data_IF_080655150262
#
_entry.id   IF_080655150262
#
_cell.length_a   1.000
_cell.length_b   1.000
_cell.length_c   1.000
_cell.angle_alpha   90.00
_cell.angle_beta   90.00
_cell.angle_gamma   90.00
#
_symmetry.space_group_name_H-M   'P 1'
#
loop_
_entity.id
_entity.type
_entity.pdbx_description
1 polymer ?
#
# COMPACT_ATOMS: atom_id res chain seq x y z
N UNK A 1 11.24 19.30 5.54
CA UNK A 1 12.60 19.06 5.02
C UNK A 1 12.40 17.90 4.14
N UNK A 2 12.78 18.58 2.92
CA UNK A 2 12.52 17.95 1.39
C UNK A 2 14.08 16.83 1.33
N UNK A 3 13.78 15.73 0.65
CA UNK A 3 15.16 14.87 0.20
C UNK A 3 14.98 14.51 -0.64
N UNK A 4 16.52 15.39 -1.47
CA UNK A 4 16.76 15.07 -2.82
C UNK A 4 17.11 13.53 -3.22
N UNK A 5 17.04 13.08 -3.92
CA UNK A 5 17.45 11.71 -4.56
C UNK A 5 18.52 11.77 -5.41
N UNK A 6 19.60 11.03 -4.91
CA UNK A 6 20.60 11.09 -5.58
C UNK A 6 20.93 9.78 -6.04
N UNK A 7 21.23 9.78 -7.17
CA UNK A 7 21.56 8.65 -7.96
C UNK A 7 22.81 8.41 -8.45
N UNK A 8 23.04 7.43 -7.67
CA UNK A 8 24.73 7.13 -7.73
C UNK A 8 25.00 5.64 -8.42
N UNK A 9 25.62 6.37 -9.76
CA UNK A 9 26.13 5.25 -11.11
C UNK A 9 27.56 4.94 -10.65
N UNK A 10 27.64 3.41 -10.39
CA UNK A 10 28.86 2.84 -9.96
C UNK A 10 29.30 2.46 -11.83
N UNK A 11 30.32 3.59 -11.89
CA UNK A 11 30.79 2.72 -12.96
C UNK A 11 32.16 1.46 -12.62
N UNK A 12 32.27 0.52 -13.56
CA UNK A 12 33.13 -0.18 -13.65
C UNK A 12 34.63 0.39 -14.27
N UNK A 13 35.92 1.00 -13.24
CA UNK A 13 36.96 1.04 -13.69
C UNK A 13 37.97 0.26 -14.53
N UNK A 14 38.07 0.12 -15.49
CA UNK A 14 38.94 -0.69 -16.22
C UNK A 14 40.65 -0.32 -16.08
N UNK A 15 41.33 -0.94 -15.93
CA UNK A 15 42.64 -1.15 -15.66
C UNK A 15 44.03 -0.48 -15.94
N UNK A 16 44.82 0.74 -15.89
CA UNK A 16 45.91 1.38 -16.37
C UNK A 16 47.35 0.74 -15.94
N UNK A 17 48.43 0.44 -16.79
CA UNK A 17 49.89 -0.27 -16.15
C UNK A 17 50.58 0.11 -15.68
N UNK A 18 51.68 -0.53 -15.22
CA UNK A 18 52.15 -0.28 -14.15
C UNK A 18 53.77 0.50 -14.36
N UNK A 19 54.59 0.86 -13.38
CA UNK A 19 55.83 0.45 -13.65
C UNK A 19 56.70 0.07 -12.69
N UNK A 20 57.75 -1.16 -12.93
CA UNK A 20 58.80 -1.94 -12.53
C UNK A 20 59.38 -0.95 -11.35
N UNK A 21 61.01 -1.43 -10.58
CA UNK A 21 61.50 -2.79 -10.99
C UNK A 21 62.33 -2.58 -9.38
N UNK A 22 62.61 -3.94 -8.93
CA UNK A 22 63.89 -4.11 -8.06
C UNK A 22 63.79 -4.98 -6.69
N UNK A 23 63.75 -6.15 -6.76
CA UNK A 23 64.98 -7.21 -6.16
C UNK A 23 65.00 -7.50 -4.98
N UNK A 24 64.82 -8.75 -4.21
CA UNK A 24 65.45 -9.57 -4.10
C UNK A 24 65.04 -10.77 -3.52
N UNK A 25 66.10 -12.01 -4.13
CA UNK A 25 65.57 -13.55 -3.43
C UNK A 25 65.77 -13.83 -2.17
N UNK A 26 64.89 -14.48 -2.03
CA UNK A 26 64.98 -16.09 -1.13
C UNK A 26 64.02 -16.96 -1.00
N UNK A 27 64.69 -18.17 -1.81
CA UNK A 27 63.54 -19.80 -1.83
C UNK A 27 63.92 -20.08 -0.24
N UNK A 28 62.51 -20.60 0.19
CA UNK A 28 62.35 -21.68 1.36
C UNK A 28 60.63 -22.19 1.05
N UNK A 29 60.28 -23.38 0.69
CA UNK A 29 59.09 -23.64 0.04
C UNK A 29 58.93 -24.71 1.60
N UNK A 30 57.51 -25.68 1.67
CA UNK A 30 56.39 -25.30 1.74
C UNK A 30 55.46 -25.54 2.72
N UNK A 31 54.53 -25.15 3.53
CA UNK A 31 53.46 -25.81 3.93
C UNK A 31 51.95 -25.01 3.98
N UNK A 32 50.89 -25.73 4.00
CA UNK A 32 49.27 -25.08 4.51
C UNK A 32 48.80 -24.05 3.83
N UNK A 33 48.21 -24.27 2.51
CA UNK A 33 46.94 -23.74 1.75
C UNK A 33 45.93 -24.13 2.89
N UNK A 34 44.99 -22.78 3.33
CA UNK A 34 43.51 -22.92 3.70
C UNK A 34 42.37 -22.66 2.57
N UNK A 35 41.95 -23.88 2.08
CA UNK A 35 41.13 -23.77 0.92
C UNK A 35 39.58 -22.64 0.95
N UNK A 36 39.51 -21.91 0.16
CA UNK A 36 38.08 -21.43 0.06
C UNK A 36 36.97 -22.59 -0.36
N UNK A 37 35.67 -22.82 0.51
CA UNK A 37 34.92 -23.68 -0.10
C UNK A 37 34.34 -22.90 -1.01
N UNK A 38 34.13 -23.58 -2.54
CA UNK A 38 33.07 -23.41 -3.22
C UNK A 38 32.20 -24.79 -3.64
N UNK A 39 30.75 -24.12 -3.41
CA UNK A 39 29.75 -25.32 -3.05
C UNK A 39 28.84 -25.33 -4.58
N UNK A 40 29.08 -25.76 -5.41
CA UNK A 40 28.32 -26.23 -6.50
C UNK A 40 27.22 -27.23 -6.28
N UNK A 41 25.89 -26.52 -6.91
CA UNK A 41 25.11 -27.75 -7.12
C UNK A 41 24.83 -27.82 -8.40
N UNK A 42 24.67 -29.28 -8.65
CA UNK A 42 24.29 -29.89 -10.16
C UNK A 42 23.15 -29.70 -10.65
N UNK A 43 23.01 -29.71 -12.08
CA UNK A 43 21.67 -29.68 -12.46
C UNK A 43 21.20 -30.71 -12.57
N UNK A 44 19.95 -31.21 -12.28
CA UNK A 44 19.62 -32.69 -12.85
C UNK A 44 18.21 -32.21 -13.84
N UNK A 45 18.43 -33.30 -14.90
CA UNK A 45 17.33 -33.07 -16.44
C UNK A 45 15.51 -33.04 -15.78
N UNK A 46 14.59 -32.48 -16.53
CA UNK A 46 13.60 -33.08 -16.71
C UNK A 46 12.90 -32.05 -17.58
N UNK A 47 11.40 -32.87 -18.28
CA UNK A 47 11.72 -32.95 -19.80
C UNK A 47 10.83 -31.39 -20.01
N UNK A 48 11.18 -30.77 -21.10
CA UNK A 48 10.53 -29.92 -22.37
C UNK A 48 9.40 -30.33 -22.50
N UNK A 49 8.28 -29.89 -22.02
CA UNK A 49 6.82 -29.48 -22.94
C UNK A 49 6.51 -28.20 -23.54
N UNK A 50 7.21 -28.14 -24.39
CA UNK A 50 6.70 -26.58 -25.02
C UNK A 50 5.11 -26.81 -25.52
N UNK A 51 4.36 -26.18 -24.47
CA UNK A 51 2.53 -25.70 -25.46
C UNK A 51 2.95 -24.44 -25.73
N UNK A 52 3.36 -24.11 -26.59
CA UNK A 52 3.04 -22.59 -26.56
C UNK A 52 1.30 -22.92 -26.89
N UNK A 53 0.84 -22.13 -26.18
CA UNK A 53 -0.88 -21.45 -26.17
C UNK A 53 -0.65 -20.04 -26.60
N UNK A 54 -1.91 -19.60 -27.50
CA UNK A 54 -2.13 -19.03 -28.11
C UNK A 54 -2.20 -17.37 -27.24
N UNK A 55 -1.81 -15.99 -27.80
CA UNK A 55 -1.61 -15.15 -27.12
C UNK A 55 -3.01 -14.51 -26.70
N UNK A 56 -3.21 -14.67 -25.56
CA UNK A 56 -4.52 -13.96 -24.50
C UNK A 56 -3.73 -13.09 -24.31
N UNK A 57 -4.79 -11.59 -24.85
CA UNK A 57 -4.22 -10.14 -25.07
C UNK A 57 -3.89 -9.57 -23.34
N UNK A 58 -2.48 -9.78 -23.76
CA UNK A 58 -2.34 -8.99 -22.16
C UNK A 58 -3.24 -8.41 -21.34
N UNK A 59 -3.73 -9.10 -20.15
CA UNK A 59 -4.44 -7.38 -19.07
C UNK A 59 -2.89 -6.92 -18.52
N UNK A 60 -3.59 -5.40 -18.70
CA UNK A 60 -2.80 -4.43 -17.74
C UNK A 60 -3.72 -3.51 -16.80
N UNK A 61 -3.02 -3.59 -16.19
CA UNK A 61 -3.34 -3.36 -14.80
C UNK A 61 -3.39 -1.34 -14.66
N UNK A 62 -2.85 -1.14 -15.77
CA UNK A 62 -2.79 0.35 -15.54
C UNK A 62 -3.88 0.88 -16.06
N UNK A 63 -3.93 0.42 -17.88
CA UNK A 63 -5.16 0.59 -18.59
C UNK A 63 -6.11 0.32 -18.05
N UNK A 64 -6.33 -0.81 -17.42
CA UNK A 64 -7.70 -1.20 -16.59
C UNK A 64 -7.82 -0.19 -15.55
N UNK A 65 -7.18 0.34 -14.44
CA UNK A 65 -7.33 1.47 -13.58
C UNK A 65 -7.89 2.29 -13.85
N UNK A 66 -6.88 3.16 -14.97
CA UNK A 66 -7.28 4.24 -15.80
C UNK A 66 -8.70 4.17 -16.65
N UNK A 67 -9.24 3.14 -16.76
CA UNK A 67 -10.62 2.99 -17.57
C UNK A 67 -11.43 2.79 -16.21
N UNK A 68 -11.51 2.20 -15.33
CA UNK A 68 -12.58 1.99 -13.53
C UNK A 68 -12.16 3.30 -13.09
N UNK A 69 -11.14 4.38 -12.96
CA UNK A 69 -11.38 5.41 -12.39
C UNK A 69 -12.03 6.58 -13.19
N UNK A 70 -12.47 6.16 -14.58
CA UNK A 70 -13.09 7.11 -15.48
C UNK A 70 -14.63 6.62 -15.41
N UNK A 71 -15.04 5.58 -15.46
CA UNK A 71 -16.29 4.81 -14.74
C UNK A 71 -17.07 5.54 -14.24
N UNK A 72 -18.29 5.18 -14.15
CA UNK A 72 -19.58 6.04 -13.98
C UNK A 72 -19.89 5.49 -12.75
N UNK A 73 -19.92 4.31 -12.19
CA UNK A 73 -19.96 3.74 -10.88
C UNK A 73 -18.47 3.90 -9.90
N UNK A 74 -18.01 4.97 -10.32
CA UNK A 74 -16.57 4.45 -9.52
C UNK A 74 -16.62 6.44 -8.78
N UNK A 75 -16.39 6.70 -7.68
CA UNK A 75 -15.94 7.68 -7.20
C UNK A 75 -14.57 7.26 -5.70
N UNK A 76 -13.97 8.63 -6.72
CA UNK A 76 -12.80 9.15 -5.56
C UNK A 76 -13.05 10.70 -4.36
N UNK A 77 -13.64 11.57 -5.13
CA UNK A 77 -13.75 12.92 -4.97
C UNK A 77 -14.47 13.09 -3.71
N UNK A 78 -15.30 12.23 -2.96
CA UNK A 78 -16.41 12.35 -2.26
C UNK A 78 -18.00 12.79 -2.47
N UNK A 79 -18.48 13.31 -1.99
CA UNK A 79 -20.16 13.42 -2.51
C UNK A 79 -20.82 14.63 -2.47
N UNK A 80 -20.10 15.46 -1.94
CA UNK A 80 -20.56 16.95 -1.75
C UNK A 80 -20.97 17.08 -0.06
N UNK A 81 -20.93 16.25 0.88
CA UNK A 81 -21.18 16.71 1.99
C UNK A 81 -19.98 16.93 3.20
N UNK A 82 -18.82 17.21 2.51
CA UNK A 82 -17.66 17.41 3.10
C UNK A 82 -17.57 17.92 4.38
N UNK A 83 -18.23 19.22 4.91
CA UNK A 83 -18.61 20.14 6.07
C UNK A 83 -19.22 19.25 6.68
N UNK A 84 -20.18 18.56 6.60
CA UNK A 84 -21.09 17.93 7.81
C UNK A 84 -20.66 16.84 8.46
N UNK A 85 -19.76 15.92 7.24
CA UNK A 85 -19.34 14.91 7.75
C UNK A 85 -17.86 14.95 8.73
N UNK A 86 -17.08 16.43 8.07
CA UNK A 86 -16.27 16.80 9.59
C UNK A 86 -17.01 17.14 10.47
N UNK A 87 -17.59 18.19 10.21
CA UNK A 87 -18.07 18.39 11.67
C UNK A 87 -18.37 17.03 12.61
N UNK A 88 -19.16 16.20 11.49
CA UNK A 88 -19.54 15.03 12.84
C UNK A 88 -18.24 14.15 13.34
N UNK A 89 -17.15 14.39 12.37
CA UNK A 89 -16.26 13.57 12.50
C UNK A 89 -15.26 14.33 13.70
N UNK A 90 -15.39 15.81 13.81
CA UNK A 90 -14.79 16.14 15.19
C UNK A 90 -15.60 16.43 16.29
N UNK A 91 -16.73 15.59 16.31
CA UNK A 91 -17.60 15.93 17.53
C UNK A 91 -17.43 14.44 17.89
N UNK A 92 -17.15 13.28 17.34
CA UNK A 92 -16.91 11.99 17.66
C UNK A 92 -15.29 12.09 18.45
N UNK A 93 -14.12 11.86 17.69
CA UNK A 93 -12.81 12.67 17.84
C UNK A 93 -12.16 13.63 18.31
N UNK A 94 -13.13 14.55 18.81
CA UNK A 94 -12.03 15.23 19.85
C UNK A 94 -12.48 15.29 21.03
N UNK A 95 -11.81 15.95 22.01
CA UNK A 95 -11.84 16.26 23.18
C UNK A 95 -11.35 17.55 23.90
N UNK A 96 -12.45 17.73 25.19
CA UNK A 96 -12.12 18.79 25.90
C UNK A 96 -10.72 18.89 26.34
N UNK A 97 -9.88 17.76 26.59
CA UNK A 97 -8.45 17.90 27.27
C UNK A 97 -7.77 18.39 25.76
N UNK A 98 -7.69 17.70 25.11
CA UNK A 98 -7.38 17.66 23.81
C UNK A 98 -6.90 19.68 23.52
N UNK A 99 -8.33 19.88 23.71
CA UNK A 99 -8.47 21.66 23.02
C UNK A 99 -7.57 22.28 24.76
N UNK A 100 -7.81 22.01 25.95
CA UNK A 100 -7.14 22.57 26.79
C UNK A 100 -6.05 22.55 26.62
N UNK A 101 -5.32 21.14 26.30
CA UNK A 101 -3.28 20.69 25.97
C UNK A 101 -3.11 22.14 25.05
N UNK A 102 -3.71 21.94 23.93
CA UNK A 102 -3.46 23.32 23.22
C UNK A 102 -3.69 24.46 23.39
N UNK A 103 -4.55 24.98 23.81
CA UNK A 103 -4.24 25.86 24.33
C UNK A 103 -3.37 26.67 25.53
N UNK A 104 -2.95 25.43 26.58
CA UNK A 104 -1.57 25.39 26.74
C UNK A 104 -0.22 25.08 26.59
N UNK A 105 -0.34 25.62 24.80
CA UNK A 105 1.31 25.13 24.65
C UNK A 105 1.21 23.89 24.78
N UNK A 106 0.34 22.61 24.42
CA UNK A 106 0.59 21.34 24.52
C UNK A 106 0.87 20.70 25.67
N UNK A 107 1.33 21.59 26.87
CA UNK A 107 1.12 21.28 28.31
C UNK A 107 0.34 21.12 29.40
N UNK A 108 0.04 20.61 30.29
CA UNK A 108 -1.10 21.23 31.30
C UNK A 108 -0.84 19.90 32.95
N UNK A 109 -0.99 20.81 34.04
CA UNK A 109 -1.09 19.69 34.89
C UNK A 109 -2.24 20.01 35.44
N UNK A 110 -2.80 19.08 36.01
CA UNK A 110 -3.52 18.40 36.85
C UNK A 110 -3.36 17.99 38.34
N UNK A 111 -3.40 18.95 39.66
CA UNK A 111 -3.19 18.32 40.50
C UNK A 111 -1.66 18.47 40.74
N UNK A 112 -0.60 16.83 40.92
CA UNK A 112 0.13 15.99 40.75
C UNK A 112 0.88 15.68 39.49
N UNK A 113 -0.32 15.95 38.43
CA UNK A 113 0.35 14.84 37.05
C UNK A 113 0.58 15.87 36.06
N UNK A 114 1.10 16.25 35.19
CA UNK A 114 1.69 16.83 34.01
C UNK A 114 1.80 15.40 33.25
N UNK A 115 0.58 16.53 32.15
CA UNK A 115 0.18 16.17 30.36
C UNK A 115 1.18 16.72 29.52
N UNK A 116 2.29 16.38 28.95
CA UNK A 116 2.15 16.50 27.66
C UNK A 116 1.63 16.02 25.98
N UNK A 117 1.11 17.05 25.18
CA UNK A 117 0.65 16.51 24.02
C UNK A 117 1.79 16.30 22.63
N UNK A 118 1.46 15.29 22.19
CA UNK A 118 2.90 15.53 20.52
C UNK A 118 2.50 16.60 20.05
N UNK A 119 3.45 17.35 19.70
CA UNK A 119 3.36 18.09 18.48
C UNK A 119 2.55 17.92 17.25
N UNK A 120 2.84 16.45 16.92
CA UNK A 120 1.84 15.41 15.53
C UNK A 120 1.20 14.28 16.40
N UNK A 121 -0.27 14.47 16.43
CA UNK A 121 -0.97 13.43 16.66
C UNK A 121 -2.17 13.20 16.33
N UNK A 122 -2.58 12.68 15.82
CA UNK A 122 -3.72 12.08 15.83
C UNK A 122 -3.94 12.04 13.97
N UNK A 123 -5.67 11.58 13.29
CA UNK A 123 -5.82 11.55 12.54
C UNK A 123 -4.74 12.30 11.56
N UNK A 124 -4.08 11.79 10.39
CA UNK A 124 -2.95 12.43 9.02
C UNK A 124 -4.39 12.84 8.02
N UNK A 125 -3.64 13.58 7.25
CA UNK A 125 -4.62 14.21 6.12
C UNK A 125 -5.48 12.49 5.45
N UNK A 126 -4.69 11.97 5.35
CA UNK A 126 -4.84 10.67 4.51
C UNK A 126 -6.03 10.10 5.16
N UNK A 127 -5.73 9.59 6.46
CA UNK A 127 -6.72 8.62 7.59
C UNK A 127 -8.33 9.84 7.41
N UNK A 128 -8.16 11.05 7.43
CA UNK A 128 -9.03 12.19 7.69
C UNK A 128 -10.22 11.83 6.63
N UNK A 129 -9.19 12.03 5.17
CA UNK A 129 -9.72 12.11 3.65
C UNK A 129 -10.99 10.90 4.00
N UNK A 130 -10.02 9.70 4.19
CA UNK A 130 -10.57 8.42 4.03
C UNK A 130 -11.86 8.01 4.41
N UNK A 131 -12.07 8.28 6.05
CA UNK A 131 -13.47 8.27 6.93
C UNK A 131 -13.99 9.52 6.59
N UNK A 132 -13.72 10.61 6.32
CA UNK A 132 -14.34 11.12 6.06
C UNK A 132 -15.39 11.29 4.64
N UNK A 133 -15.21 10.07 3.61
CA UNK A 133 -15.26 9.98 1.96
C UNK A 133 -16.37 8.90 2.98
N UNK A 134 -15.91 7.89 3.19
CA UNK A 134 -16.88 6.85 4.17
C UNK A 134 -18.18 7.15 4.81
N UNK A 135 -17.69 8.63 5.51
CA UNK A 135 -19.51 8.90 5.81
C UNK A 135 -20.31 9.56 4.95
N UNK A 136 -19.61 10.24 3.86
CA UNK A 136 -19.94 10.59 2.84
C UNK A 136 -20.96 9.68 2.36
N UNK A 137 -20.22 8.60 2.33
CA UNK A 137 -21.02 7.08 1.22
C UNK A 137 -22.11 6.75 2.08
N UNK A 138 -22.30 6.77 3.50
CA UNK A 138 -23.26 6.62 3.70
C UNK A 138 -24.26 7.03 3.80
N UNK A 139 -24.13 8.64 3.51
CA UNK A 139 -25.05 9.78 3.68
C UNK A 139 -25.66 9.80 2.18
N UNK A 140 -24.82 9.58 1.47
CA UNK A 140 -25.04 9.52 -0.04
C UNK A 140 -25.83 8.48 -0.82
N UNK A 141 -26.04 6.93 0.19
CA UNK A 141 -26.72 5.92 -0.27
C UNK A 141 -27.29 5.41 0.86
N UNK A 142 -28.35 5.90 1.27
CA UNK A 142 -29.25 5.81 2.72
C UNK A 142 -29.75 4.27 2.72
N UNK A 143 -29.75 3.72 1.62
CA UNK A 143 -30.71 2.54 2.11
C UNK A 143 -29.59 1.02 1.26
N UNK A 144 -28.85 1.54 0.32
CA UNK A 144 -28.03 0.17 -0.47
C UNK A 144 -27.27 -0.12 0.83
N UNK A 145 -26.54 -1.26 0.47
CA UNK A 145 -26.03 -2.35 1.43
C UNK A 145 -24.39 -2.08 0.82
N UNK A 146 -23.43 -1.35 2.06
CA UNK A 146 -22.30 -1.02 1.86
C UNK A 146 -21.49 -2.02 2.47
N UNK A 147 -20.72 -2.05 1.45
CA UNK A 147 -19.62 -3.24 1.91
C UNK A 147 -18.14 -2.50 1.84
N UNK A 148 -17.20 -2.88 2.96
CA UNK A 148 -16.10 -2.42 2.98
C UNK A 148 -14.89 -3.81 2.77
N UNK A 149 -13.72 -3.37 1.96
CA UNK A 149 -13.30 -5.01 1.75
C UNK A 149 -12.22 -5.09 2.89
N UNK A 150 -11.98 -4.22 3.92
CA UNK A 150 -11.31 -4.69 5.27
C UNK A 150 -11.74 -3.56 6.06
N UNK A 151 -10.99 -3.30 7.13
CA UNK A 151 -11.00 -2.04 8.13
C UNK A 151 -10.62 -0.72 7.32
N UNK A 152 -11.21 0.40 7.35
CA UNK A 152 -11.41 1.68 6.89
C UNK A 152 -9.79 1.84 7.06
N UNK A 153 -9.21 2.08 8.65
CA UNK A 153 -8.04 2.34 9.01
C UNK A 153 -7.89 1.20 10.11
N UNK A 154 -6.23 0.79 10.96
CA UNK A 154 -6.51 0.20 11.95
C UNK A 154 -7.03 1.13 13.09
N UNK A 155 -8.14 1.04 12.87
CA UNK A 155 -8.49 1.77 14.66
C UNK A 155 -9.85 1.59 15.00
N UNK A 156 -9.83 0.44 16.07
CA UNK A 156 -10.90 -0.47 16.74
C UNK A 156 -12.49 0.77 16.55
N UNK A 157 -12.20 1.97 17.12
CA UNK A 157 -13.64 2.79 17.12
C UNK A 157 -13.96 3.27 16.03
N UNK A 158 -13.07 3.33 15.07
CA UNK A 158 -13.55 4.09 13.70
C UNK A 158 -14.63 3.04 13.63
N UNK A 159 -13.26 1.61 13.32
CA UNK A 159 -14.14 0.40 12.46
C UNK A 159 -15.86 -0.16 13.31
N UNK A 160 -15.70 0.36 14.50
CA UNK A 160 -16.79 0.30 15.49
C UNK A 160 -18.11 1.31 14.82
N UNK A 161 -18.03 1.97 14.34
CA UNK A 161 -18.48 2.83 14.36
C UNK A 161 -19.07 3.12 12.83
N UNK A 162 -18.14 2.19 11.56
CA UNK A 162 -18.67 2.06 10.42
C UNK A 162 -19.31 0.85 10.24
N UNK A 163 -19.68 -0.11 11.45
CA UNK A 163 -20.55 -0.54 12.12
C UNK A 163 -21.86 -0.50 11.95
N UNK A 164 -21.57 0.52 13.26
CA UNK A 164 -23.21 1.14 13.56
C UNK A 164 -23.72 2.14 12.57
N UNK A 165 -22.96 2.14 11.36
CA UNK A 165 -23.37 2.85 10.48
C UNK A 165 -23.57 1.87 9.27
N UNK A 166 -23.56 1.00 9.49
CA UNK A 166 -24.14 -0.16 8.66
C UNK A 166 -23.42 -0.29 7.63
N UNK A 167 -22.16 -0.22 7.68
CA UNK A 167 -20.92 -0.39 7.04
C UNK A 167 -20.28 -1.83 7.01
N UNK A 168 -20.95 -2.73 6.30
CA UNK A 168 -20.46 -4.24 6.55
C UNK A 168 -18.85 -5.10 5.91
N UNK A 169 -17.96 -5.19 7.01
CA UNK A 169 -17.12 -5.89 6.30
C UNK A 169 -17.47 -7.22 5.53
N UNK A 170 -16.36 -7.06 4.31
CA UNK A 170 -16.74 -8.35 3.58
C UNK A 170 -16.40 -9.67 4.21
N UNK A 171 -16.79 -10.64 4.24
CA UNK A 171 -16.47 -12.27 5.10
C UNK A 171 -15.35 -12.43 4.53
N UNK A 172 -14.13 -13.06 5.79
CA UNK A 172 -13.58 -13.93 5.16
C UNK A 172 -13.37 -15.63 5.07
N UNK A 173 -12.81 -16.20 4.00
CA UNK A 173 -12.84 -17.49 4.50
C UNK A 173 -11.44 -17.88 4.46
N UNK A 174 -10.76 -18.58 5.32
CA UNK A 174 -9.46 -19.61 4.98
C UNK A 174 -8.55 -18.46 4.24
N UNK A 175 -8.71 -16.85 4.77
CA UNK A 175 -7.81 -15.97 4.76
C UNK A 175 -8.16 -15.01 2.95
N UNK A 176 -9.24 -15.54 2.61
CA UNK A 176 -9.48 -15.08 0.84
C UNK A 176 -11.22 -14.16 1.30
N UNK A 177 -11.13 -13.20 0.89
CA UNK A 177 -12.60 -12.66 0.85
C UNK A 177 -13.29 -12.93 0.21
N UNK A 178 -14.94 -13.15 0.53
CA UNK A 178 -16.06 -13.74 -0.14
C UNK A 178 -16.45 -12.96 -0.80
N UNK A 179 -16.62 -12.45 -2.13
CA UNK A 179 -17.08 -11.46 -2.87
C UNK A 179 -18.80 -11.95 -3.14
N UNK A 180 -18.95 -13.36 -2.90
CA UNK A 180 -19.82 -13.38 -3.65
C UNK A 180 -21.60 -12.56 -2.88
N UNK A 181 -20.99 -12.33 -1.50
CA UNK A 181 -22.48 -11.88 -0.62
C UNK A 181 -22.71 -10.60 -1.20
N UNK A 182 -21.77 -10.13 -2.37
CA UNK A 182 -21.78 -8.68 -2.97
C UNK A 182 -22.87 -8.66 -4.09
N UNK A 183 -23.71 -7.85 -4.18
CA UNK A 183 -24.45 -8.12 -5.34
C UNK A 183 -24.41 -6.84 -6.31
N UNK A 184 -25.03 -6.50 -7.44
CA UNK A 184 -25.29 -5.56 -8.15
C UNK A 184 -25.52 -4.75 -7.57
N UNK A 185 -25.04 -3.54 -7.87
CA UNK A 185 -25.69 -2.05 -7.52
C UNK A 185 -25.41 -1.93 -6.02
N UNK A 186 -24.96 -3.01 -5.38
CA UNK A 186 -24.33 -2.60 -4.14
C UNK A 186 -23.25 -1.55 -3.87
N UNK A 187 -22.94 -0.82 -2.50
CA UNK A 187 -21.58 0.10 -2.70
C UNK A 187 -20.32 -0.87 -2.05
N UNK A 188 -19.49 -0.39 -2.55
CA UNK A 188 -17.94 -1.33 -2.47
C UNK A 188 -17.23 -0.10 -1.83
N UNK A 189 -16.71 0.20 -0.44
CA UNK A 189 -15.80 0.97 -0.30
C UNK A 189 -14.30 0.31 0.07
N UNK A 190 -13.41 0.80 -0.68
CA UNK A 190 -12.16 0.26 -0.66
C UNK A 190 -11.31 1.49 0.34
N UNK A 191 -10.49 0.72 1.34
CA UNK A 191 -10.15 1.44 2.54
C UNK A 191 -8.79 2.33 2.17
N UNK A 192 -8.29 3.27 2.79
CA UNK A 192 -7.08 4.13 3.41
C UNK A 192 -6.13 3.47 2.31
N UNK A 193 -5.37 2.06 3.00
CA UNK A 193 -4.39 1.17 1.86
C UNK A 193 -4.63 0.91 0.98
N UNK A 194 -5.93 0.70 0.28
CA UNK A 194 -5.82 0.62 -1.14
C UNK A 194 -6.51 -0.79 -1.13
N UNK A 195 -6.71 -1.25 -2.56
CA UNK A 195 -7.12 -2.49 -2.54
C UNK A 195 -6.11 -3.39 -3.60
N UNK A 196 -6.40 -4.48 -3.88
CA UNK A 196 -5.48 -5.05 -4.98
C UNK A 196 -6.17 -5.56 -6.14
N UNK A 197 -5.20 -5.30 -7.43
CA UNK A 197 -5.67 -5.70 -8.20
C UNK A 197 -6.88 -6.09 -9.07
N UNK A 198 -7.14 -7.56 -8.33
CA UNK A 198 -7.76 -8.75 -8.48
C UNK A 198 -9.55 -8.38 -8.09
N UNK A 199 -9.00 -7.62 -7.08
CA UNK A 199 -10.07 -6.97 -6.11
C UNK A 199 -10.93 -6.00 -6.65
N UNK A 200 -10.39 -5.07 -7.36
CA UNK A 200 -10.78 -4.01 -8.51
C UNK A 200 -11.68 -4.42 -9.67
N UNK A 201 -10.61 -5.74 -10.03
CA UNK A 201 -11.55 -6.09 -11.42
C UNK A 201 -12.84 -6.97 -10.75
N UNK A 202 -12.24 -7.69 -9.75
CA UNK A 202 -13.70 -8.42 -9.15
C UNK A 202 -15.24 -7.77 -9.25
N UNK A 203 -15.36 -6.24 -8.27
CA UNK A 203 -15.60 -5.42 -8.33
C UNK A 203 -16.60 -4.60 -9.42
N UNK A 204 -15.74 -4.41 -9.82
CA UNK A 204 -15.97 -4.31 -11.73
C UNK A 204 -16.79 -4.71 -12.38
N UNK A 205 -16.41 -5.93 -12.47
CA UNK A 205 -17.07 -7.03 -12.90
C UNK A 205 -18.22 -7.53 -12.50
N UNK A 206 -18.71 -7.13 -11.60
CA UNK A 206 -20.06 -7.55 -10.19
C UNK A 206 -21.10 -5.91 -10.74
N UNK A 207 -20.23 -4.86 -11.32
CA UNK A 207 -21.08 -3.62 -11.74
C UNK A 207 -21.39 -2.91 -10.06
N UNK A 208 -20.56 -2.98 -9.40
CA UNK A 208 -21.04 -2.37 -7.77
C UNK A 208 -20.17 -0.47 -7.89
N UNK A 209 -21.46 -0.17 -6.85
CA UNK A 209 -20.58 1.69 -6.68
C UNK A 209 -19.48 1.67 -6.12
N UNK A 210 -18.28 1.98 -6.96
CA UNK A 210 -17.34 1.38 -6.01
C UNK A 210 -16.43 3.04 -5.00
N UNK A 211 -16.84 3.07 -3.57
CA UNK A 211 -15.90 4.21 -3.19
C UNK A 211 -14.55 4.56 -2.92
N UNK A 212 -13.58 4.59 -3.60
CA UNK A 212 -12.05 4.87 -3.26
C UNK A 212 -11.81 5.65 -1.85
N UNK A 213 -11.42 5.08 -0.85
CA UNK A 213 -10.78 6.15 0.21
C UNK A 213 -9.28 5.72 -0.12
N UNK A 214 -8.41 4.86 -0.99
CA UNK A 214 -7.27 4.87 -0.61
C UNK A 214 -6.61 6.27 -0.64
N UNK A 215 -5.47 6.14 0.39
CA UNK A 215 -4.83 7.30 0.42
C UNK A 215 -3.69 7.82 -0.42
N UNK A 216 -3.57 9.02 -1.34
CA UNK A 216 -3.38 9.40 -2.27
C UNK A 216 -1.79 9.53 -2.08
N UNK A 217 -0.92 9.47 -0.54
CA UNK A 217 -0.16 9.01 -0.94
C UNK A 217 0.60 7.54 -1.37
N UNK A 218 -0.34 6.42 -0.76
CA UNK A 218 -0.32 5.40 -1.49
C UNK A 218 -0.55 5.11 -2.69
N UNK A 219 -1.19 5.89 -3.41
CA UNK A 219 -1.47 5.68 -4.96
C UNK A 219 -0.22 6.39 -5.67
N UNK A 220 0.21 7.00 -4.80
CA UNK A 220 1.51 7.52 -5.35
C UNK A 220 2.70 6.32 -5.64
N UNK A 221 2.73 5.60 -4.64
CA UNK A 221 3.39 4.60 -4.67
C UNK A 221 3.09 3.73 -6.46
N UNK A 222 2.21 3.28 -5.86
CA UNK A 222 1.37 2.43 -7.24
C UNK A 222 2.19 2.95 -8.40
N UNK A 223 1.91 3.90 -8.45
CA UNK A 223 2.28 5.25 -9.87
C UNK A 223 3.98 4.89 -10.18
N UNK A 224 5.08 4.94 -9.08
CA UNK A 224 6.18 4.27 -9.29
C UNK A 224 6.07 2.66 -9.55
N UNK A 225 5.59 2.17 -8.91
CA UNK A 225 5.38 0.63 -9.60
C UNK A 225 5.00 0.35 -11.02
N UNK A 226 3.73 1.20 -11.33
CA UNK A 226 3.79 0.85 -12.52
C UNK A 226 4.78 1.60 -13.50
N UNK A 227 5.68 2.22 -13.33
CA UNK A 227 6.33 2.90 -13.97
C UNK A 227 7.63 2.05 -14.15
N UNK A 228 7.95 1.31 -13.17
CA UNK A 228 9.19 0.29 -13.28
C UNK A 228 8.42 -0.56 -13.62
N UNK A 229 7.29 -1.36 -13.65
CA UNK A 229 6.81 -2.53 -14.40
C UNK A 229 7.17 -2.40 -15.75
N UNK A 230 6.55 -1.07 -16.36
CA UNK A 230 6.90 -0.24 -17.77
C UNK A 230 8.46 -0.82 -18.21
N UNK A 231 9.57 -0.23 -16.98
CA UNK A 231 10.61 -0.44 -17.21
C UNK A 231 11.41 -1.89 -17.34
N UNK A 232 10.34 -3.28 -17.01
CA UNK A 232 10.88 -4.16 -17.03
C UNK A 232 12.12 -4.47 -15.84
N UNK A 233 11.60 -3.79 -14.86
CA UNK A 233 12.76 -3.33 -13.29
C UNK A 233 12.04 -4.64 -12.41
N UNK A 234 12.92 -5.42 -11.85
CA UNK A 234 12.07 -5.81 -10.29
C UNK A 234 11.69 -4.92 -9.16
N UNK A 235 10.87 -4.70 -9.01
CA UNK A 235 10.64 -3.97 -7.59
C UNK A 235 10.76 -4.92 -6.54
N UNK A 236 11.52 -4.10 -5.39
CA UNK A 236 11.60 -4.44 -4.16
C UNK A 236 10.65 -3.72 -3.32
N UNK A 237 9.79 -4.49 -2.63
CA UNK A 237 9.17 -3.55 -1.28
C UNK A 237 9.11 -4.52 -0.28
N UNK A 238 9.74 -3.17 0.51
CA UNK A 238 9.67 -3.03 2.04
C UNK A 238 8.48 -2.77 3.00
N UNK A 239 7.93 -3.85 2.90
CA UNK A 239 6.97 -3.93 4.17
C UNK A 239 6.30 -5.44 4.56
N UNK A 240 5.42 -5.14 5.68
CA UNK A 240 4.99 -6.45 6.33
C UNK A 240 4.52 -7.21 5.41
N UNK A 241 5.05 -8.45 5.37
CA UNK A 241 4.73 -9.68 4.55
C UNK A 241 2.65 -9.65 4.57
N UNK A 242 1.61 -9.71 3.80
CA UNK A 242 0.52 -9.92 4.23
C UNK A 242 -0.67 -8.87 4.55
N UNK A 243 0.27 -7.43 4.76
CA UNK A 243 -0.26 -6.14 5.14
C UNK A 243 -1.23 -5.67 3.82
N UNK A 244 -1.99 -5.00 4.45
CA UNK A 244 -2.91 -4.98 3.15
C UNK A 244 -2.51 -4.25 2.37
N UNK A 245 -1.73 -2.79 2.59
CA UNK A 245 -0.91 -1.80 1.95
C UNK A 245 -0.03 -2.37 0.94
N UNK A 246 0.71 -3.73 1.47
CA UNK A 246 2.05 -4.38 0.65
C UNK A 246 0.97 -5.15 -0.15
N UNK A 247 -0.04 -6.04 0.43
CA UNK A 247 -0.37 -6.65 -1.03
C UNK A 247 -0.86 -6.27 -2.15
N UNK A 248 -1.73 -4.55 -1.57
CA UNK A 248 -2.28 -4.41 -2.26
C UNK A 248 -1.33 -3.66 -3.40
N UNK A 249 -0.09 -2.85 -2.87
CA UNK A 249 1.14 -2.11 -3.42
C UNK A 249 1.69 -3.34 -4.84
N UNK A 250 2.02 -4.89 -3.84
CA UNK A 250 2.53 -5.98 -4.86
C UNK A 250 1.78 -6.53 -6.12
N UNK A 251 0.48 -6.21 -6.03
CA UNK A 251 -0.54 -6.93 -7.03
C UNK A 251 -0.60 -5.84 -8.14
N UNK A 252 0.13 -4.35 -8.19
CA UNK A 252 1.06 -3.70 -9.61
C UNK A 252 2.02 -3.96 -10.00
N UNK A 253 2.63 -4.89 -9.04
CA UNK A 253 4.15 -5.23 -9.99
C UNK A 253 3.96 -5.95 -10.60
N UNK A 254 4.80 -5.87 -12.09
CA UNK A 254 5.07 -7.06 -12.65
C UNK A 254 5.85 -8.20 -12.44
N UNK A 255 7.29 -8.38 -11.51
CA UNK A 255 8.24 -8.84 -10.68
C UNK A 255 8.53 -8.31 -9.59
N UNK A 256 8.38 -8.64 -8.47
CA UNK A 256 8.87 -8.13 -7.14
C UNK A 256 9.55 -9.31 -5.73
N UNK A 257 10.19 -8.39 -5.15
CA UNK A 257 10.73 -9.35 -3.82
C UNK A 257 10.29 -8.43 -2.94
#
# INVERSE_FOLDING_TARGET
MAVAPHVCRVFTFAEIPSPENHGRSFRVSPWFRKSRLSVRCAAGESPSSSASSAVDSAFDPKAFRHNLTRSKNYNRRGFGHKEETLQLMNREYTSDIIKTLKENGNEYTWGNVTVKLAEAYGFCWGVERAVQIAYEARRQFPTERIWITNEIIHNPTVNKRMAEMEVQNIPMKDGIKQFEVVDRGDVVILPAFGAAVEEMLTLSEKNVQIVDTTCPWVSKVWNVVDKQKKGEYTTIIHGKYGHEETTATASFAGTYV
#
